data_IF_246354943139
#
_entry.id   IF_246354943139
#
_cell.length_a   1.000
_cell.length_b   1.000
_cell.length_c   1.000
_cell.angle_alpha   90.00
_cell.angle_beta   90.00
_cell.angle_gamma   90.00
#
_symmetry.space_group_name_H-M   'P 1'
#
loop_
_entity.id
_entity.type
_entity.pdbx_description
1 polymer ?
#
# COMPACT_ATOMS: atom_id res chain seq x y z
N UNK A 1 0.99 10.08 -3.44
CA UNK A 1 0.98 10.67 -2.02
C UNK A 1 -0.56 10.23 -1.46
N UNK A 2 -0.50 9.86 -0.55
CA UNK A 2 -2.42 9.35 0.32
C UNK A 2 -2.48 10.81 1.38
N UNK A 3 -3.66 10.83 1.35
CA UNK A 3 -4.37 11.58 1.87
C UNK A 3 -5.59 10.95 2.18
N UNK A 4 -5.90 9.83 2.71
CA UNK A 4 -6.76 9.31 3.11
C UNK A 4 -6.81 9.52 4.85
N UNK A 5 -8.13 9.82 5.03
CA UNK A 5 -8.27 9.60 6.65
C UNK A 5 -8.20 8.24 7.49
N UNK A 6 -8.02 8.50 8.36
CA UNK A 6 -7.95 6.68 9.26
C UNK A 6 -9.28 6.54 9.56
N UNK A 7 -10.12 7.49 9.24
CA UNK A 7 -12.20 6.11 9.24
C UNK A 7 -12.11 6.01 7.96
N UNK A 8 -12.02 6.51 7.08
CA UNK A 8 -12.31 6.21 5.61
C UNK A 8 -11.29 4.44 5.31
N UNK A 9 -10.45 4.25 5.69
CA UNK A 9 -9.14 3.73 5.73
C UNK A 9 -9.87 2.32 6.89
N UNK A 10 -10.70 2.63 7.83
CA UNK A 10 -11.15 1.40 8.63
C UNK A 10 -12.65 0.90 8.15
N UNK A 11 -13.50 2.05 7.72
CA UNK A 11 -14.60 1.75 6.79
C UNK A 11 -14.93 0.94 5.76
N UNK A 12 -13.64 1.08 4.99
CA UNK A 12 -13.06 0.35 3.84
C UNK A 12 -12.54 -1.23 4.40
N UNK A 13 -11.73 -1.38 5.24
CA UNK A 13 -11.64 -2.62 5.56
C UNK A 13 -12.67 -3.13 6.46
N UNK A 14 -13.64 -2.66 6.93
CA UNK A 14 -14.75 -3.02 7.40
C UNK A 14 -15.53 -3.73 6.46
N UNK A 15 -15.93 -3.32 5.58
CA UNK A 15 -16.39 -3.17 4.03
C UNK A 15 -16.11 -4.64 3.15
N UNK A 16 -14.78 -4.47 3.13
CA UNK A 16 -13.98 -5.72 2.53
C UNK A 16 -14.13 -6.89 3.34
N UNK A 17 -14.00 -7.17 4.67
CA UNK A 17 -14.03 -8.18 5.72
C UNK A 17 -15.48 -8.30 5.69
N UNK A 18 -16.39 -7.28 5.38
CA UNK A 18 -18.09 -8.33 5.45
C UNK A 18 -18.67 -8.69 4.57
N UNK A 19 -17.42 -8.20 3.21
CA UNK A 19 -17.59 -9.26 1.82
C UNK A 19 -16.85 -10.57 1.60
N UNK A 20 -15.84 -10.66 3.04
CA UNK A 20 -15.31 -11.86 2.44
C UNK A 20 -13.64 -11.60 1.62
N UNK A 21 -13.75 -10.49 1.59
CA UNK A 21 -12.71 -9.84 0.57
C UNK A 21 -11.11 -9.79 1.15
N UNK A 22 -10.16 -10.00 0.63
CA UNK A 22 -8.79 -9.47 1.74
C UNK A 22 -9.00 -8.10 1.80
N UNK A 23 -8.42 -7.50 3.35
CA UNK A 23 -8.58 -6.34 3.54
C UNK A 23 -7.38 -5.62 2.73
N UNK A 24 -7.56 -4.35 1.97
CA UNK A 24 -6.65 -3.84 1.23
C UNK A 24 -6.91 -2.48 1.10
N UNK A 25 -5.69 -1.27 0.66
CA UNK A 25 -5.61 -0.23 0.09
C UNK A 25 -6.57 -0.34 -1.49
N UNK A 26 -7.30 0.85 -1.76
CA UNK A 26 -7.92 0.33 -2.67
C UNK A 26 -7.59 1.17 -3.75
N UNK A 27 -6.27 2.36 -3.72
CA UNK A 27 -6.01 2.60 -4.53
C UNK A 27 -6.56 4.67 -4.51
N UNK A 28 -6.90 4.59 -4.23
CA UNK A 28 -7.78 5.47 -4.17
C UNK A 28 -6.73 7.26 -4.74
N UNK A 29 -5.36 7.00 -4.09
CA UNK A 29 -4.90 8.47 -3.98
C UNK A 29 -3.57 7.74 -5.03
N UNK A 30 -3.74 7.34 -6.44
CA UNK A 30 -2.87 6.31 -6.44
C UNK A 30 -2.38 7.34 -7.85
N UNK A 31 -3.46 7.60 -8.67
CA UNK A 31 -2.78 8.48 -9.83
C UNK A 31 -3.62 9.99 -9.89
N UNK A 32 -4.42 10.87 -8.95
CA UNK A 32 -5.16 11.84 -8.81
C UNK A 32 -4.56 12.55 -7.14
N UNK A 33 -4.03 13.67 -7.27
CA UNK A 33 -3.61 14.76 -6.29
C UNK A 33 -4.06 15.88 -6.29
N UNK A 34 -4.98 16.49 -7.25
CA UNK A 34 -5.20 17.95 -7.77
C UNK A 34 -5.92 18.64 -6.60
N UNK A 35 -6.99 17.99 -6.32
CA UNK A 35 -7.59 18.57 -4.74
C UNK A 35 -7.14 18.69 -3.39
N UNK A 36 -5.84 18.40 -3.19
CA UNK A 36 -5.09 18.51 -1.84
C UNK A 36 -3.66 19.82 -2.37
N UNK A 37 -3.46 20.39 -1.16
CA UNK A 37 -2.53 21.45 -1.11
C UNK A 37 -0.98 20.61 -1.32
N UNK A 38 -0.18 21.11 -1.45
CA UNK A 38 1.22 20.40 -1.77
C UNK A 38 2.10 20.28 -0.38
N UNK A 39 1.43 21.02 0.70
CA UNK A 39 1.57 20.79 2.65
C UNK A 39 0.97 20.29 3.07
N UNK A 40 -0.34 20.05 2.56
CA UNK A 40 -1.40 18.93 3.34
C UNK A 40 -0.75 17.74 3.51
N UNK A 41 -1.33 17.34 5.25
CA UNK A 41 -0.13 16.26 5.76
C UNK A 41 -0.66 14.97 5.05
N UNK A 42 0.13 14.42 4.75
CA UNK A 42 -0.18 13.18 3.76
C UNK A 42 0.99 11.91 3.87
N UNK A 43 0.71 10.70 3.95
CA UNK A 43 1.84 9.58 3.77
C UNK A 43 2.35 9.24 2.67
N UNK A 44 3.22 8.85 2.11
CA UNK A 44 3.57 8.23 1.18
C UNK A 44 3.51 6.91 1.01
N UNK A 45 3.04 6.52 0.14
CA UNK A 45 2.77 4.93 -0.43
C UNK A 45 3.49 4.59 -1.72
N UNK A 46 3.92 3.26 -1.48
CA UNK A 46 4.98 2.52 -2.43
C UNK A 46 3.72 2.09 -3.74
N UNK A 47 4.29 2.13 -4.70
CA UNK A 47 2.82 2.25 -6.10
C UNK A 47 3.33 0.54 -6.51
N UNK A 48 2.93 -0.25 -5.73
CA UNK A 48 3.23 -1.09 -6.17
C UNK A 48 2.88 -1.64 -7.77
N UNK A 49 3.25 -2.43 -8.70
CA UNK A 49 2.72 -3.17 -10.08
C UNK A 49 1.13 -3.85 -9.69
N UNK A 50 0.41 -3.57 -10.30
CA UNK A 50 -1.06 -4.08 -10.65
C UNK A 50 -0.73 -5.86 -10.86
N UNK A 51 0.11 -5.89 -11.44
CA UNK A 51 -0.36 -7.40 -12.51
C UNK A 51 1.23 -8.00 -12.49
N UNK A 52 1.56 -8.64 -12.56
CA UNK A 52 2.48 -10.00 -12.94
C UNK A 52 2.82 -10.42 -11.25
N UNK A 53 3.93 -10.60 -11.34
CA UNK A 53 4.20 -11.41 -10.31
C UNK A 53 6.10 -11.11 -9.63
N UNK A 54 6.39 -11.21 -8.79
CA UNK A 54 7.47 -10.94 -8.12
C UNK A 54 8.03 -12.15 -7.70
N UNK A 55 9.13 -12.66 -8.61
CA UNK A 55 9.49 -13.91 -8.05
C UNK A 55 11.05 -13.71 -7.58
N UNK A 56 11.94 -14.44 -6.67
CA UNK A 56 12.86 -15.13 -6.19
C UNK A 56 13.26 -16.58 -5.83
N UNK A 57 14.17 -16.22 -5.61
CA UNK A 57 14.61 -17.89 -5.03
C UNK A 57 15.07 -17.20 -4.15
N UNK A 58 14.81 -18.48 -2.71
CA UNK A 58 15.09 -18.77 -1.97
C UNK A 58 15.76 -19.23 -1.39
N UNK A 59 17.24 -18.96 -0.23
CA UNK A 59 18.39 -20.25 -0.17
C UNK A 59 17.59 -21.29 0.27
N UNK A 60 16.50 -21.45 1.34
CA UNK A 60 15.67 -22.91 1.82
C UNK A 60 14.74 -23.41 1.39
N UNK A 61 13.52 -22.41 0.63
CA UNK A 61 12.74 -22.67 0.12
C UNK A 61 12.29 -23.24 -1.24
N UNK A 62 13.97 -22.16 -2.32
CA UNK A 62 13.97 -22.63 -3.28
C UNK A 62 12.99 -21.31 -4.09
N UNK A 63 12.24 -21.33 -5.23
CA UNK A 63 11.85 -20.59 -5.99
C UNK A 63 10.77 -19.83 -5.73
N UNK A 64 10.16 -18.82 -5.33
CA UNK A 64 9.02 -18.24 -4.68
C UNK A 64 8.38 -16.95 -5.79
N UNK A 65 6.95 -17.53 -5.74
CA UNK A 65 6.25 -16.42 -6.95
C UNK A 65 5.03 -16.07 -6.01
N UNK A 66 5.13 -14.50 -5.72
CA UNK A 66 3.88 -13.93 -5.27
C UNK A 66 3.34 -12.91 -6.71
N UNK A 67 1.82 -13.04 -6.83
CA UNK A 67 1.05 -12.32 -7.59
C UNK A 67 1.35 -10.80 -7.05
N UNK A 68 1.61 -9.92 -8.08
CA UNK A 68 1.21 -8.13 -7.87
C UNK A 68 -0.36 -7.54 -7.33
N UNK A 69 -1.14 -9.10 -7.33
CA UNK A 69 -2.63 -8.53 -7.00
C UNK A 69 -2.46 -9.25 -5.74
N UNK A 70 -1.86 -10.05 -4.78
CA UNK A 70 -2.25 -10.24 -3.18
C UNK A 70 -0.89 -9.15 -2.48
N UNK A 71 -0.05 -7.96 -3.20
CA UNK A 71 0.51 -6.87 -2.78
C UNK A 71 -0.22 -5.58 -2.59
N UNK A 72 0.40 -5.24 -1.70
CA UNK A 72 -0.43 -3.24 -1.48
C UNK A 72 0.68 -2.54 -1.87
N UNK A 73 -0.61 -1.41 -1.59
CA UNK A 73 0.44 -0.03 -2.08
C UNK A 73 0.19 0.50 -0.45
N UNK A 74 1.86 -0.14 0.09
CA UNK A 74 2.27 -0.61 1.22
C UNK A 74 2.63 1.15 1.91
N UNK A 75 2.89 1.92 2.96
CA UNK A 75 2.81 3.32 3.18
C UNK A 75 4.83 2.83 3.48
N UNK A 76 5.38 3.92 2.74
CA UNK A 76 7.33 4.04 3.14
C UNK A 76 7.47 4.95 3.78
N UNK A 77 6.63 6.18 3.87
CA UNK A 77 6.80 7.38 4.67
C UNK A 77 5.60 8.20 5.42
N UNK A 78 5.66 7.89 7.13
CA UNK A 78 4.25 8.18 7.57
C UNK A 78 4.10 10.02 7.58
N UNK A 79 3.31 10.14 8.02
CA UNK A 79 2.52 12.19 8.26
C UNK A 79 3.54 12.75 8.66
N UNK A 80 4.26 11.67 10.01
CA UNK A 80 5.10 12.68 10.95
C UNK A 80 6.64 13.06 9.82
N UNK A 81 6.90 12.18 8.58
CA UNK A 81 8.26 12.13 7.83
C UNK A 81 8.85 10.92 8.32
N UNK A 82 8.23 10.14 9.07
CA UNK A 82 9.69 8.77 9.78
C UNK A 82 8.83 7.80 8.61
N UNK A 83 10.05 6.70 8.20
CA UNK A 83 9.85 6.04 7.30
C UNK A 83 9.60 4.20 7.65
N UNK A 84 8.86 3.98 7.29
CA UNK A 84 8.52 2.47 7.58
C UNK A 84 9.91 1.17 7.34
N UNK A 85 9.33 0.16 7.92
CA UNK A 85 10.55 -0.37 8.02
C UNK A 85 10.82 -1.52 6.67
N UNK A 86 9.95 -1.59 6.01
CA UNK A 86 10.02 -2.20 4.75
C UNK A 86 10.90 -0.89 4.18
N UNK A 87 10.96 0.41 4.10
CA UNK A 87 11.46 1.56 3.25
C UNK A 87 12.93 1.22 3.81
N UNK A 88 13.09 1.30 5.22
CA UNK A 88 14.27 1.45 5.49
C UNK A 88 15.23 0.16 5.38
N UNK A 89 14.78 -1.13 5.18
CA UNK A 89 15.55 -2.25 5.43
C UNK A 89 16.35 -2.59 4.03
N UNK A 90 15.86 -2.21 2.93
CA UNK A 90 16.30 -2.49 1.45
C UNK A 90 17.36 -1.17 0.58
#
# INVERSE_FOLDING_TARGET
KCYCSRERLDALREEQMAKGEKPRYDGRCRHDHSEHAADEPCVVRFANPQDGSVIFDDQIRGPIEFSNQELDDLIIRRTDGSPTYNFCVV
#
